data_IF_704070822786
#
_entry.id   IF_704070822786
#
_cell.length_a   1.000
_cell.length_b   1.000
_cell.length_c   1.000
_cell.angle_alpha   90.00
_cell.angle_beta   90.00
_cell.angle_gamma   90.00
#
_symmetry.space_group_name_H-M   'P 1'
#
loop_
_entity.id
_entity.type
_entity.pdbx_description
1 polymer ?
#
# COMPACT_ATOMS: atom_id res chain seq x y z
N UNK A 1 -4.83 10.33 4.01
CA UNK A 1 -3.54 10.28 4.35
C UNK A 1 -3.10 8.66 3.15
N UNK A 2 -1.96 8.84 3.81
CA UNK A 2 -1.19 7.38 3.65
C UNK A 2 -0.20 7.01 4.14
N UNK A 3 -0.31 4.84 4.30
CA UNK A 3 0.72 4.73 5.05
C UNK A 3 1.86 4.11 4.16
N UNK A 4 3.15 3.88 4.45
CA UNK A 4 3.68 2.67 3.13
C UNK A 4 5.07 2.24 4.11
N UNK A 5 5.28 1.21 3.75
CA UNK A 5 6.52 0.65 4.09
C UNK A 5 6.89 0.02 3.13
N UNK A 6 8.28 -0.09 3.10
CA UNK A 6 9.57 -0.35 2.15
C UNK A 6 10.34 -1.78 2.73
N UNK A 7 9.86 -2.62 1.26
CA UNK A 7 10.34 -3.87 1.76
C UNK A 7 11.53 -4.61 0.92
N UNK A 8 12.29 -5.76 1.22
CA UNK A 8 13.29 -6.16 0.23
C UNK A 8 12.24 -7.70 0.15
N UNK A 9 12.04 -7.90 -1.36
CA UNK A 9 11.74 -9.38 -1.52
C UNK A 9 12.70 -10.01 -1.68
N UNK A 10 12.02 -11.94 -1.76
CA UNK A 10 12.89 -12.94 -1.89
C UNK A 10 13.96 -13.07 -3.39
N UNK A 11 13.31 -12.11 -4.31
CA UNK A 11 13.71 -12.03 -5.42
C UNK A 11 14.81 -10.83 -5.04
N UNK A 12 15.24 -10.14 -4.24
CA UNK A 12 16.31 -8.94 -4.06
C UNK A 12 15.66 -7.99 -4.59
N UNK A 13 14.50 -7.44 -4.69
CA UNK A 13 14.08 -6.28 -5.67
C UNK A 13 13.48 -5.44 -4.38
N UNK A 14 13.40 -4.23 -4.18
CA UNK A 14 13.04 -3.15 -3.26
C UNK A 14 11.33 -3.18 -3.82
N UNK A 15 10.51 -3.25 -2.73
CA UNK A 15 9.25 -3.33 -3.16
C UNK A 15 8.21 -1.87 -1.78
N UNK A 16 7.47 -1.12 -2.58
CA UNK A 16 6.55 -0.87 -1.23
C UNK A 16 5.64 -1.28 -1.41
N UNK A 17 5.01 -1.52 0.12
CA UNK A 17 3.55 -1.39 0.42
C UNK A 17 2.85 -0.34 0.65
N UNK A 18 1.82 0.40 -0.06
CA UNK A 18 1.25 1.45 0.20
C UNK A 18 -0.24 1.21 0.56
N UNK A 19 -0.75 2.01 1.48
CA UNK A 19 -2.49 2.61 1.68
C UNK A 19 -2.72 3.53 1.98
N UNK A 20 -3.33 3.74 0.62
CA UNK A 20 -3.59 5.57 0.78
C UNK A 20 -5.40 5.25 0.97
N UNK A 21 -5.74 6.47 1.84
CA UNK A 21 -7.03 6.66 2.42
C UNK A 21 -7.33 8.33 1.53
N UNK A 22 -8.85 7.71 1.31
CA UNK A 22 -9.44 8.64 0.83
C UNK A 22 -10.85 9.02 1.17
N UNK A 23 -11.15 10.15 1.51
CA UNK A 23 -12.43 10.21 1.92
C UNK A 23 -13.51 10.41 0.51
N UNK A 24 -14.72 9.41 0.67
CA UNK A 24 -15.06 8.93 -0.70
C UNK A 24 -16.21 10.29 -0.82
N UNK A 25 -15.89 10.11 -2.50
CA UNK A 25 -16.60 11.33 -3.06
C UNK A 25 -17.38 10.53 -4.18
N UNK A 26 -18.44 11.39 -4.73
CA UNK A 26 -19.38 10.64 -5.72
C UNK A 26 -18.77 9.69 -6.69
N UNK A 27 -19.15 8.82 -6.70
CA UNK A 27 -18.45 7.93 -8.08
C UNK A 27 -17.18 7.50 -8.17
N UNK A 28 -16.67 8.30 -6.63
CA UNK A 28 -15.17 8.03 -6.63
C UNK A 28 -14.57 6.39 -6.42
N UNK A 29 -13.95 5.38 -7.16
CA UNK A 29 -13.76 4.01 -6.61
C UNK A 29 -12.12 4.07 -6.18
N UNK A 30 -12.19 3.58 -5.21
CA UNK A 30 -10.59 3.26 -4.23
C UNK A 30 -9.87 2.50 -5.50
N UNK A 31 -10.29 1.56 -6.32
CA UNK A 31 -9.47 1.20 -7.69
C UNK A 31 -9.26 1.93 -8.41
N UNK A 32 -9.92 2.61 -8.71
CA UNK A 32 -9.51 4.11 -9.72
C UNK A 32 -8.52 4.87 -9.33
N UNK A 33 -8.43 5.16 -7.76
CA UNK A 33 -7.50 5.96 -7.66
C UNK A 33 -5.99 5.26 -7.31
N UNK A 34 -6.01 4.00 -7.03
CA UNK A 34 -4.83 3.11 -6.87
C UNK A 34 -4.33 3.18 -8.29
N UNK A 35 -5.06 3.02 -9.46
CA UNK A 35 -4.55 3.09 -10.43
C UNK A 35 -3.72 3.83 -11.12
N UNK A 36 -4.49 5.08 -10.44
CA UNK A 36 -4.07 6.42 -11.21
C UNK A 36 -2.45 6.97 -10.15
N UNK A 37 -2.43 6.11 -9.06
CA UNK A 37 -1.43 6.46 -8.28
C UNK A 37 -0.05 5.46 -8.81
N UNK A 38 -0.68 4.34 -9.50
CA UNK A 38 0.11 3.48 -9.61
C UNK A 38 0.95 4.00 -11.09
N UNK A 39 -0.04 4.00 -11.82
CA UNK A 39 0.52 5.05 -13.02
C UNK A 39 1.37 5.98 -12.77
N UNK A 40 1.51 6.86 -12.54
CA UNK A 40 1.98 7.97 -12.09
C UNK A 40 3.37 7.45 -11.73
N UNK A 41 3.10 6.31 -10.37
CA UNK A 41 4.67 5.52 -10.21
C UNK A 41 5.52 5.38 -11.46
N UNK A 42 4.67 4.72 -11.91
CA UNK A 42 5.70 3.99 -13.41
C UNK A 42 6.18 5.23 -14.55
N UNK A 43 5.36 5.89 -14.37
CA UNK A 43 5.49 7.06 -15.19
C UNK A 43 6.49 8.47 -15.43
N UNK A 44 5.92 8.31 -14.21
CA UNK A 44 6.61 9.83 -13.67
C UNK A 44 7.62 9.66 -12.68
N UNK A 45 7.50 9.01 -11.36
CA UNK A 45 8.54 9.06 -10.28
C UNK A 45 9.75 7.83 -10.87
N UNK A 46 9.65 6.21 -11.41
CA UNK A 46 10.35 5.73 -12.33
C UNK A 46 10.34 5.88 -13.64
N UNK A 47 10.36 6.59 -14.29
CA UNK A 47 10.28 6.77 -15.47
C UNK A 47 10.30 5.40 -16.27
N UNK A 48 9.68 4.75 -15.99
CA UNK A 48 9.33 3.80 -17.14
C UNK A 48 9.72 2.05 -16.18
N UNK A 49 10.39 2.26 -15.14
CA UNK A 49 11.66 0.98 -14.94
C UNK A 49 10.94 0.34 -13.56
N UNK A 50 9.73 1.27 -13.15
CA UNK A 50 9.16 0.29 -12.22
C UNK A 50 7.65 -0.32 -12.35
N UNK A 51 7.15 -0.85 -11.83
CA UNK A 51 6.19 -1.51 -11.95
C UNK A 51 5.29 -1.57 -10.43
N UNK A 52 3.67 -1.66 -10.63
CA UNK A 52 2.96 -1.34 -9.41
C UNK A 52 1.88 -2.68 -9.60
N UNK A 53 1.24 -2.76 -8.61
CA UNK A 53 -0.22 -4.04 -8.11
C UNK A 53 -1.00 -3.52 -7.66
N UNK A 54 -2.36 -3.34 -8.25
CA UNK A 54 -3.21 -2.43 -7.88
C UNK A 54 -3.94 -3.62 -7.05
N UNK A 55 -3.87 -3.92 -5.79
CA UNK A 55 -4.76 -4.82 -4.76
C UNK A 55 -6.18 -4.62 -4.73
N UNK A 56 -6.81 -3.63 -5.29
CA UNK A 56 -8.17 -3.64 -5.68
C UNK A 56 -8.78 -4.14 -6.83
N UNK A 57 -7.85 -4.43 -7.56
CA UNK A 57 -8.29 -5.69 -8.80
C UNK A 57 -7.72 -6.96 -8.61
N UNK A 58 -8.08 -7.44 -7.70
CA UNK A 58 -7.78 -9.33 -7.62
C UNK A 58 -8.87 -9.96 -8.46
N UNK A 59 -7.85 -10.73 -8.80
CA UNK A 59 -7.91 -11.73 -10.05
C UNK A 59 -8.26 -13.04 -9.11
N UNK A 60 -7.79 -13.48 -7.80
CA UNK A 60 -7.97 -14.18 -7.41
C UNK A 60 -9.60 -14.69 -6.59
N UNK A 61 -10.38 -14.23 -6.75
CA UNK A 61 -11.80 -14.04 -6.37
C UNK A 61 -11.52 -13.62 -5.13
N UNK A 62 -10.96 -13.81 -4.10
CA UNK A 62 -11.15 -13.29 -2.32
C UNK A 62 -11.53 -11.98 -2.10
N UNK A 63 -12.69 -11.84 -1.42
CA UNK A 63 -13.43 -10.25 -1.18
C UNK A 63 -11.94 -9.96 -0.62
N UNK A 64 -12.09 -8.43 -0.60
CA UNK A 64 -10.86 -7.43 -0.41
C UNK A 64 -11.05 -7.48 1.06
N UNK A 65 -10.31 -7.94 1.57
CA UNK A 65 -9.64 -8.00 3.14
C UNK A 65 -9.48 -7.11 4.17
N UNK A 66 -10.20 -6.10 3.88
CA UNK A 66 -9.63 -4.86 4.58
C UNK A 66 -9.36 -3.39 3.57
N UNK A 67 -9.53 -3.81 2.30
CA UNK A 67 -9.24 -2.38 1.08
C UNK A 67 -10.56 -2.04 0.27
N UNK A 68 -10.37 -1.14 -0.33
CA UNK A 68 -12.10 -0.69 -0.72
C UNK A 68 -12.31 0.00 -0.10
N UNK A 69 -13.87 -0.07 0.15
CA UNK A 69 -14.98 1.14 1.16
C UNK A 69 -15.24 0.85 2.58
N UNK A 70 -14.81 1.54 3.01
CA UNK A 70 -14.80 1.72 4.53
C UNK A 70 -15.77 2.46 5.16
N UNK A 71 -17.18 2.00 5.76
CA UNK A 71 -17.56 3.01 6.78
C UNK A 71 -17.46 2.59 8.03
N UNK A 72 -17.29 4.29 8.64
CA UNK A 72 -16.90 4.69 9.51
C UNK A 72 -17.67 2.81 10.62
N UNK A 73 -18.76 3.07 10.28
CA UNK A 73 -19.82 2.33 11.71
C UNK A 73 -19.10 0.35 11.34
N UNK A 74 -18.93 0.68 10.02
CA UNK A 74 -18.74 -1.26 9.84
C UNK A 74 -16.87 -1.17 10.81
N UNK A 75 -17.70 -2.25 11.76
CA UNK A 75 -16.77 -2.91 12.77
C UNK A 75 -15.85 -4.23 11.97
N UNK A 76 -16.28 -5.13 11.46
CA UNK A 76 -15.65 -5.56 11.02
C UNK A 76 -14.32 -5.24 9.79
N UNK A 77 -15.51 -5.03 8.99
CA UNK A 77 -14.70 -4.32 7.58
C UNK A 77 -13.25 -3.49 8.67
N UNK A 78 -13.25 -2.79 9.47
CA UNK A 78 -12.37 -2.10 10.10
C UNK A 78 -11.19 -2.76 10.72
N UNK A 79 -11.72 -3.71 11.33
CA UNK A 79 -11.02 -4.93 11.78
C UNK A 79 -10.01 -5.24 10.65
N UNK A 80 -10.58 -5.61 9.97
CA UNK A 80 -9.43 -6.38 8.39
C UNK A 80 -8.89 -5.15 8.09
N UNK A 81 -9.10 -3.93 7.72
CA UNK A 81 -8.05 -2.90 7.23
C UNK A 81 -6.77 -2.66 8.45
N UNK A 82 -7.40 -2.66 9.47
CA UNK A 82 -6.37 -2.56 10.98
C UNK A 82 -5.43 -4.00 10.68
N UNK A 83 -5.56 -4.87 10.64
CA UNK A 83 -5.50 -6.62 10.21
C UNK A 83 -3.97 -6.52 9.17
N UNK A 84 -4.95 -5.57 7.96
CA UNK A 84 -3.83 -5.29 6.70
C UNK A 84 -2.82 -4.86 6.82
N UNK A 85 -3.21 -3.69 7.97
CA UNK A 85 -2.26 -2.65 8.02
C UNK A 85 -1.00 -2.99 8.90
N UNK A 86 -1.80 -4.06 9.62
CA UNK A 86 -0.74 -4.35 11.00
C UNK A 86 0.50 -5.17 10.62
N UNK A 87 0.21 -6.04 9.10
CA UNK A 87 1.05 -6.72 8.47
C UNK A 87 2.07 -6.10 7.87
N UNK A 88 1.98 -4.80 7.90
CA UNK A 88 3.31 -3.81 7.25
C UNK A 88 4.14 -3.53 8.58
N UNK A 89 4.01 -4.03 9.69
CA UNK A 89 4.75 -3.86 10.60
C UNK A 89 5.58 -5.12 11.33
N UNK A 90 5.22 -5.49 10.64
CA UNK A 90 6.78 -7.10 10.70
C UNK A 90 7.78 -6.35 10.29
N UNK A 91 9.18 -7.02 11.17
CA UNK A 91 10.24 -6.06 11.23
C UNK A 91 11.02 -7.19 9.90
N UNK A 92 10.80 -8.42 9.41
CA UNK A 92 12.30 -8.61 9.00
C UNK A 92 12.39 -8.87 7.86
N UNK A 93 11.71 -7.90 6.75
CA UNK A 93 11.85 -7.96 5.65
C UNK A 93 12.69 -6.29 5.43
N UNK A 94 12.58 -5.74 6.66
CA UNK A 94 13.42 -4.38 6.44
C UNK A 94 14.77 -4.60 7.36
N UNK A 95 15.17 -5.62 7.22
CA UNK A 95 16.65 -5.57 8.16
C UNK A 95 17.62 -5.31 7.44
N UNK A 96 17.72 -5.91 6.52
CA UNK A 96 18.96 -6.07 5.41
C UNK A 96 18.95 -4.67 5.02
N UNK A 97 17.92 -3.72 4.69
CA UNK A 97 17.94 -2.15 4.05
C UNK A 97 18.68 -1.53 5.57
N UNK A 98 17.62 -1.28 6.48
CA UNK A 98 18.54 -0.81 7.39
C UNK A 98 20.01 -0.92 8.16
N UNK A 99 20.55 -2.52 7.78
CA UNK A 99 21.44 -2.76 8.11
C UNK A 99 22.60 -2.13 7.19
N UNK A 100 22.08 -1.40 5.66
CA UNK A 100 22.98 -1.06 4.80
C UNK A 100 23.08 0.57 5.07
N UNK A 101 22.19 0.98 5.96
CA UNK A 101 22.25 2.13 6.12
C UNK A 101 20.66 2.49 6.85
N UNK A 102 21.25 2.82 8.40
CA UNK A 102 20.44 2.71 9.46
C UNK A 102 19.54 4.46 9.31
N UNK A 103 20.30 5.39 8.59
CA UNK A 103 19.24 6.34 8.29
C UNK A 103 18.33 6.25 7.13
N UNK A 104 17.99 5.65 6.44
CA UNK A 104 16.86 4.90 5.59
C UNK A 104 15.56 4.47 6.36
N UNK A 105 14.68 5.49 6.02
CA UNK A 105 13.29 4.92 6.70
C UNK A 105 12.89 4.11 5.58
N UNK A 106 12.01 2.59 6.56
CA UNK A 106 11.48 1.99 5.76
C UNK A 106 10.06 2.18 6.14
N UNK A 107 9.67 2.92 6.32
CA UNK A 107 8.14 3.25 7.19
C UNK A 107 7.90 4.59 6.98
N UNK A 108 6.79 4.98 6.81
CA UNK A 108 6.27 6.35 6.84
C UNK A 108 4.51 6.20 7.18
N UNK A 109 4.76 7.92 7.03
CA UNK A 109 2.83 7.75 7.31
C UNK A 109 2.83 9.18 6.56
N UNK A 110 1.42 9.91 6.34
CA UNK A 110 1.28 11.20 5.84
C UNK A 110 -0.24 11.56 6.13
N UNK A 111 -0.73 13.20 5.98
CA UNK A 111 -1.85 13.62 5.63
C UNK A 111 -2.42 13.75 4.13
N UNK A 112 -3.05 14.22 3.86
CA UNK A 112 -3.41 14.40 2.74
C UNK A 112 -4.02 16.15 3.25
#
# INVERSE_FOLDING_TARGET
>A
GYIWKLEYGEDRLLHFHCFFFFKKKNGAQAGYWAQQIGQYWVEVVTKGRGTFHNCNYRWYGHPDEGIGEVNRNDTCKREKLIGAVSYLFEPEQCLPIRKSDPRWRTFGKGRL
#
